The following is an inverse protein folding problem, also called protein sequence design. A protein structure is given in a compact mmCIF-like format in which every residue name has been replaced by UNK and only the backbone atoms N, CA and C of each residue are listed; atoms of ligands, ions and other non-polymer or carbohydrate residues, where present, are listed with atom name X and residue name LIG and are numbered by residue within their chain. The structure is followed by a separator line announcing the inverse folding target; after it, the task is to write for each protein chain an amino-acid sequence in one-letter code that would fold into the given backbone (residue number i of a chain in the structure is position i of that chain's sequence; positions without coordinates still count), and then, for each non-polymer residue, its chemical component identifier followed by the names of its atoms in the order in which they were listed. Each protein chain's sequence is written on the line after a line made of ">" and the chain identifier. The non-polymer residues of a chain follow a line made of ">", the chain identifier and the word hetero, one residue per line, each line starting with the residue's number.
data_IF_466825429809
#
_entry.id   IF_466825429809
#
_cell.length_a   1.000
_cell.length_b   1.000
_cell.length_c   1.000
_cell.angle_alpha   90.00
_cell.angle_beta   90.00
_cell.angle_gamma   90.00
#
_symmetry.space_group_name_H-M   'P 1'
#
loop_
_entity.id
_entity.type
_entity.pdbx_description
1 polymer ?
#
# COMPACT_ATOMS: atom_id res chain seq x y z
N UNK A 1 -11.42 45.29 33.87
CA UNK A 1 -11.27 45.16 32.63
C UNK A 1 -12.64 44.13 31.99
N UNK A 2 -14.02 43.97 31.76
CA UNK A 2 -14.54 42.82 31.38
C UNK A 2 -14.37 42.89 30.02
N UNK A 3 -14.33 41.28 29.52
CA UNK A 3 -14.06 40.88 28.20
C UNK A 3 -14.84 41.71 27.84
N UNK A 4 -14.20 42.17 26.17
CA UNK A 4 -15.30 43.04 25.19
C UNK A 4 -16.02 41.98 24.46
N UNK A 5 -17.09 42.12 23.95
CA UNK A 5 -17.93 40.89 23.15
C UNK A 5 -16.97 40.31 22.20
N UNK A 6 -16.10 41.04 21.53
CA UNK A 6 -15.02 40.92 20.17
C UNK A 6 -13.80 39.85 21.04
N UNK A 7 -13.45 40.25 21.82
CA UNK A 7 -12.37 38.58 22.67
C UNK A 7 -13.25 37.14 23.18
N UNK A 8 -14.89 37.60 23.65
CA UNK A 8 -15.95 36.27 23.64
C UNK A 8 -15.82 35.88 22.13
N UNK A 9 -16.33 36.43 21.28
CA UNK A 9 -16.34 36.08 20.09
C UNK A 9 -15.39 35.77 18.96
N UNK A 10 -14.40 36.03 19.98
CA UNK A 10 -12.53 35.27 19.27
C UNK A 10 -12.18 34.47 19.30
N UNK A 11 -12.39 34.11 20.96
CA UNK A 11 -12.76 32.79 21.60
C UNK A 11 -13.11 31.74 21.19
N UNK A 12 -14.62 31.85 20.84
CA UNK A 12 -15.47 31.27 20.46
C UNK A 12 -15.19 30.51 19.24
N UNK A 13 -14.47 31.52 18.34
CA UNK A 13 -14.11 31.26 16.79
C UNK A 13 -13.13 30.02 17.19
N UNK A 14 -11.96 30.74 17.94
CA UNK A 14 -10.82 29.54 17.61
C UNK A 14 -10.91 28.22 18.29
N UNK A 15 -11.51 28.44 19.17
CA UNK A 15 -12.16 26.91 20.28
C UNK A 15 -12.95 26.32 18.65
N UNK A 16 -14.09 26.66 17.63
CA UNK A 16 -14.56 25.98 17.17
C UNK A 16 -13.50 25.36 15.50
N UNK A 17 -12.96 26.45 14.95
CA UNK A 17 -11.51 26.34 14.44
C UNK A 17 -10.69 25.31 15.05
N UNK A 18 -10.28 25.33 15.65
CA UNK A 18 -9.51 23.98 16.70
C UNK A 18 -10.40 22.42 16.61
N UNK A 19 -11.29 22.64 16.96
CA UNK A 19 -12.08 21.31 17.19
C UNK A 19 -12.93 20.68 15.22
N UNK A 20 -12.65 21.78 14.67
CA UNK A 20 -12.92 21.32 12.71
C UNK A 20 -11.72 21.34 12.75
N UNK A 21 -10.65 20.83 13.32
CA UNK A 21 -8.89 20.84 12.70
C UNK A 21 -8.63 19.69 13.36
N UNK A 22 -8.68 19.16 14.81
CA UNK A 22 -9.13 18.20 15.19
C UNK A 22 -10.00 16.76 14.59
N UNK A 23 -10.94 17.32 13.93
CA UNK A 23 -11.75 15.86 13.68
C UNK A 23 -10.97 15.77 12.29
N UNK A 24 -10.86 16.93 11.07
CA UNK A 24 -10.17 16.74 10.09
C UNK A 24 -9.00 15.76 10.63
N UNK A 25 -8.25 16.36 11.43
CA UNK A 25 -6.52 15.39 11.46
C UNK A 25 -7.32 14.04 11.84
N UNK A 26 -7.86 13.51 13.05
CA UNK A 26 -8.64 12.11 12.98
C UNK A 26 -8.86 11.75 11.60
N UNK A 27 -9.99 12.31 10.99
CA UNK A 27 -10.29 11.51 9.45
C UNK A 27 -9.21 11.26 8.82
N UNK A 28 -8.49 12.11 8.43
CA UNK A 28 -6.94 12.08 7.35
C UNK A 28 -5.80 10.49 8.26
N UNK A 29 -6.12 10.46 9.52
CA UNK A 29 -5.27 9.94 10.00
C UNK A 29 -6.14 8.10 10.08
N UNK A 30 -7.36 8.19 10.28
CA UNK A 30 -8.42 7.20 9.68
C UNK A 30 -7.80 6.58 8.40
N UNK A 31 -8.07 7.54 7.88
CA UNK A 31 -7.75 7.45 5.38
C UNK A 31 -6.48 7.04 5.66
N UNK A 32 -5.16 7.31 6.28
CA UNK A 32 -4.04 6.63 6.13
C UNK A 32 -4.26 5.01 6.51
N UNK A 33 -4.43 5.24 7.92
CA UNK A 33 -4.80 3.64 8.82
C UNK A 33 -5.01 2.85 7.76
N UNK A 34 -6.37 3.21 6.84
CA UNK A 34 -7.21 2.43 6.16
C UNK A 34 -6.22 1.98 4.79
N UNK A 35 -5.25 3.10 4.09
CA UNK A 35 -4.46 3.06 2.69
C UNK A 35 -3.44 2.24 2.94
N UNK A 36 -2.50 2.60 4.28
CA UNK A 36 -1.48 1.50 5.08
C UNK A 36 -1.77 -0.14 4.72
N UNK A 37 -3.16 -0.30 5.84
CA UNK A 37 -3.94 -1.98 5.78
C UNK A 37 -3.98 -2.31 4.24
N UNK A 38 -4.47 -1.50 3.46
CA UNK A 38 -4.69 -2.02 1.85
C UNK A 38 -3.54 -2.31 1.51
N UNK A 39 -2.41 -1.33 1.51
CA UNK A 39 -0.86 -1.86 1.11
C UNK A 39 0.03 -2.87 1.02
N UNK A 40 -0.45 -3.01 2.98
CA UNK A 40 -0.18 -4.23 3.55
C UNK A 40 -0.54 -5.47 2.53
N UNK A 41 -1.83 -5.45 2.91
CA UNK A 41 -2.20 -6.95 2.76
C UNK A 41 -2.24 -6.67 0.81
N UNK A 42 -2.36 -6.17 0.02
CA UNK A 42 -2.35 -6.35 -1.34
C UNK A 42 -1.01 -6.67 -1.48
N UNK A 43 0.54 -5.94 -1.04
CA UNK A 43 1.66 -6.08 -0.81
C UNK A 43 1.92 -8.11 -1.26
N UNK A 44 1.58 -8.51 0.91
CA UNK A 44 1.58 -9.58 1.09
C UNK A 44 1.06 -10.72 -0.27
N UNK A 45 -0.33 -10.21 -0.24
CA UNK A 45 -1.15 -11.36 -1.83
C UNK A 45 -0.17 -11.66 -2.50
N UNK A 46 0.65 -10.01 -2.80
CA UNK A 46 1.30 -10.77 -4.18
C UNK A 46 2.61 -10.89 -4.55
N UNK A 47 3.21 -11.16 -3.10
CA UNK A 47 4.57 -11.93 -2.87
C UNK A 47 3.59 -13.25 -2.36
N UNK A 48 2.46 -13.60 -2.66
CA UNK A 48 2.10 -15.11 -1.97
C UNK A 48 1.96 -15.55 -3.40
N UNK A 49 1.27 -14.70 -4.21
CA UNK A 49 1.23 -14.94 -5.44
C UNK A 49 2.83 -15.22 -6.53
N UNK A 50 3.42 -14.38 -6.81
CA UNK A 50 5.01 -14.42 -6.97
C UNK A 50 5.67 -15.47 -6.49
N UNK A 51 5.45 -16.41 -5.04
CA UNK A 51 6.05 -17.63 -5.35
C UNK A 51 5.86 -18.94 -6.55
N UNK A 52 4.45 -18.89 -6.95
CA UNK A 52 3.68 -19.57 -7.75
C UNK A 52 3.52 -19.50 -8.95
N UNK A 53 3.36 -18.14 -9.42
CA UNK A 53 3.55 -17.40 -10.88
C UNK A 53 4.55 -16.96 -11.41
N UNK A 54 5.13 -17.02 -12.26
CA UNK A 54 6.48 -16.28 -12.73
C UNK A 54 6.41 -15.22 -13.72
N UNK A 55 5.15 -15.03 -13.64
CA UNK A 55 4.56 -13.42 -14.41
C UNK A 55 5.02 -12.62 -13.50
N UNK A 56 3.84 -13.14 -11.90
CA UNK A 56 3.93 -12.42 -10.95
C UNK A 56 5.23 -11.83 -10.14
N UNK A 57 6.06 -13.18 -10.42
CA UNK A 57 7.21 -12.81 -9.57
C UNK A 57 8.32 -11.79 -10.46
N UNK A 58 8.15 -11.76 -12.09
CA UNK A 58 8.48 -10.86 -13.01
C UNK A 58 8.37 -9.51 -12.37
N UNK A 59 7.16 -9.40 -12.82
CA UNK A 59 6.46 -8.05 -12.57
C UNK A 59 7.23 -7.36 -11.38
N UNK A 60 6.67 -8.28 -9.81
CA UNK A 60 7.45 -7.99 -8.83
C UNK A 60 8.64 -7.21 -8.91
N UNK A 61 9.98 -8.01 -9.15
CA UNK A 61 11.11 -7.83 -9.59
C UNK A 61 11.30 -6.70 -10.74
N UNK A 62 10.56 -6.62 -11.48
CA UNK A 62 10.24 -4.84 -12.40
C UNK A 62 10.11 -4.02 -11.66
N UNK A 63 9.40 -4.10 -10.82
CA UNK A 63 8.55 -2.72 -9.79
C UNK A 63 10.25 -2.60 -8.61
N UNK A 64 10.48 -3.46 -8.02
CA UNK A 64 12.05 -3.04 -7.18
C UNK A 64 12.76 -2.64 -8.26
N UNK A 65 13.54 -3.41 -8.98
CA UNK A 65 14.38 -2.31 -9.79
C UNK A 65 14.34 -1.55 -10.49
N UNK A 66 13.03 -0.29 -10.52
CA UNK A 66 12.56 0.63 -10.78
C UNK A 66 12.64 1.71 -9.92
N UNK A 67 12.32 0.98 -8.43
CA UNK A 67 12.48 2.17 -7.64
C UNK A 67 13.37 3.24 -7.76
N UNK A 68 12.77 4.38 -7.67
CA UNK A 68 13.40 5.70 -7.93
C UNK A 68 13.95 6.47 -7.08
N UNK A 69 13.70 6.25 -5.54
CA UNK A 69 14.45 6.81 -4.45
C UNK A 69 15.14 5.67 -4.06
N UNK A 70 16.36 6.13 -3.99
CA UNK A 70 17.60 5.84 -3.11
C UNK A 70 17.77 4.96 -1.52
N UNK A 71 17.27 5.76 -0.96
CA UNK A 71 15.96 5.07 0.38
C UNK A 71 15.03 4.03 0.17
N UNK A 72 14.02 4.28 -0.42
CA UNK A 72 13.46 2.79 -0.97
C UNK A 72 14.46 1.66 -2.01
N UNK A 73 15.40 1.91 -2.70
CA UNK A 73 16.28 0.75 -3.08
C UNK A 73 17.07 0.13 -2.15
N UNK A 74 17.69 1.01 -0.59
CA UNK A 74 18.59 0.34 0.21
C UNK A 74 17.16 -0.54 0.83
N UNK A 75 15.96 -0.37 1.05
CA UNK A 75 15.63 -0.88 1.83
C UNK A 75 15.09 -2.87 1.17
N UNK A 76 15.34 -2.97 0.11
CA UNK A 76 15.26 -3.83 -0.91
C UNK A 76 17.44 -4.40 -0.71
N UNK A 77 18.03 -3.74 -0.36
CA UNK A 77 19.67 -4.19 -0.77
C UNK A 77 19.78 -6.07 -0.14
N UNK A 78 19.17 -6.33 0.66
CA UNK A 78 19.83 -7.83 1.11
C UNK A 78 18.69 -8.52 0.81
N UNK A 79 16.94 -8.28 0.34
CA UNK A 79 16.14 -8.86 0.21
C UNK A 79 16.02 -9.88 -1.11
N UNK A 80 15.82 -10.99 -0.98
CA UNK A 80 15.43 -12.06 -2.30
C UNK A 80 14.28 -11.98 -2.67
N UNK A 81 13.78 -11.37 -3.82
CA UNK A 81 12.67 -11.73 -4.49
C UNK A 81 12.37 -13.46 -4.70
N UNK A 82 11.08 -13.79 -5.01
CA UNK A 82 10.36 -14.62 -5.09
C UNK A 82 10.42 -15.39 -6.35
N UNK A 83 11.54 -16.26 -6.64
CA UNK A 83 11.65 -17.21 -7.62
C UNK A 83 10.28 -17.57 -7.90
N UNK A 84 9.58 -17.22 -8.67
CA UNK A 84 7.94 -18.01 -9.33
C UNK A 84 9.18 -19.45 -9.78
N UNK A 85 8.72 -20.37 -9.01
CA UNK A 85 9.05 -21.34 -9.39
C UNK A 85 7.99 -21.71 -11.09
N UNK A 86 8.65 -22.58 -11.89
CA UNK A 86 7.82 -22.29 -13.08
C UNK A 86 6.70 -23.72 -12.56
N UNK A 87 5.43 -23.51 -12.54
CA UNK A 87 4.42 -24.29 -12.36
C UNK A 87 4.31 -24.94 -13.19
N UNK A 88 4.59 -26.66 -12.80
CA UNK A 88 4.44 -27.99 -13.76
C UNK A 88 3.59 -27.37 -14.96
N UNK A 89 3.55 -27.17 -16.19
CA UNK A 89 2.70 -26.96 -17.32
C UNK A 89 2.01 -27.88 -17.33
N UNK A 90 1.11 -28.13 -17.18
CA UNK A 90 -0.39 -28.94 -17.41
C UNK A 90 -0.01 -29.78 -18.51
N UNK A 91 0.63 -30.67 -18.55
CA UNK A 91 1.11 -31.31 -19.81
C UNK A 91 -0.42 -31.20 -20.19
N UNK A 92 -0.59 -30.87 -21.92
CA UNK A 92 -1.58 -30.97 -22.43
C UNK A 92 -0.81 -32.26 -23.58
N UNK A 93 -1.86 -33.32 -23.10
CA UNK A 93 -1.66 -34.74 -23.39
C UNK A 93 -3.27 -34.90 -24.41
N UNK A 94 -2.73 -33.95 -25.84
CA UNK A 94 -3.62 -34.91 -27.01
C UNK A 94 -2.47 -35.20 -27.88
N UNK A 95 -2.56 -36.21 -28.96
CA UNK A 95 -4.21 -36.59 -29.22
C UNK A 95 -4.23 -37.78 -29.24
N UNK A 96 -5.57 -38.63 -28.69
CA UNK A 96 -5.31 -40.27 -29.06
C UNK A 96 -6.25 -40.06 -30.29
N UNK A 97 -5.51 -40.75 -31.48
CA UNK A 97 -5.77 -41.00 -32.70
C UNK A 97 -6.32 -42.83 -32.49
N UNK A 98 -7.39 -42.96 -32.80
CA UNK A 98 -8.00 -44.24 -33.18
C UNK A 98 -7.96 -44.49 -34.75
N UNK A 99 -7.46 -45.34 -35.37
CA UNK A 99 -7.59 -46.53 -36.84
C UNK A 99 -8.65 -46.04 -37.94
#
# INVERSE_FOLDING_TARGET
>A
MAETELEKAEKRYAQAKARLQSIRNREATRQRKLDTRRKVILGGALLDLAERDSGAAAMLDRLVRNLAREQDRKAFADWVAPTGLPSPARSSSDPDTPS
#
